data_IF_756466410560
#
_entry.id   IF_756466410560
#
_cell.length_a   1.000
_cell.length_b   1.000
_cell.length_c   1.000
_cell.angle_alpha   90.00
_cell.angle_beta   90.00
_cell.angle_gamma   90.00
#
_symmetry.space_group_name_H-M   'P 1'
#
loop_
_entity.id
_entity.type
_entity.pdbx_description
1 polymer ?
#
# COMPACT_ATOMS: atom_id res chain seq x y z
N UNK A 1 -27.36 -80.27 -11.72
CA UNK A 1 -26.95 -79.13 -12.73
C UNK A 1 -27.59 -77.86 -12.38
N UNK A 2 -27.02 -76.84 -12.13
CA UNK A 2 -26.74 -75.59 -11.95
C UNK A 2 -25.80 -74.51 -11.47
N UNK A 3 -24.75 -74.10 -12.86
CA UNK A 3 -23.73 -73.67 -12.42
C UNK A 3 -23.94 -72.04 -12.08
N UNK A 4 -23.73 -71.16 -10.85
CA UNK A 4 -23.92 -70.13 -10.57
C UNK A 4 -23.14 -69.57 -10.87
N UNK A 5 -23.24 -68.81 -12.07
CA UNK A 5 -22.21 -67.42 -12.62
C UNK A 5 -21.62 -66.56 -11.38
N UNK A 6 -20.79 -66.32 -10.74
CA UNK A 6 -20.84 -64.83 -9.87
C UNK A 6 -20.21 -63.94 -10.96
N UNK A 7 -20.29 -62.79 -11.30
CA UNK A 7 -20.39 -61.64 -12.01
C UNK A 7 -19.54 -60.39 -11.39
N UNK A 8 -18.63 -60.50 -11.09
CA UNK A 8 -17.92 -59.39 -10.31
C UNK A 8 -17.86 -57.95 -10.92
N UNK A 9 -18.41 -56.87 -10.38
CA UNK A 9 -18.96 -55.91 -10.39
C UNK A 9 -17.79 -54.89 -10.07
N UNK A 10 -16.86 -54.91 -10.77
CA UNK A 10 -16.08 -53.56 -10.15
C UNK A 10 -16.49 -52.26 -9.74
N UNK A 11 -16.55 -52.20 -8.66
CA UNK A 11 -17.13 -50.29 -8.20
C UNK A 11 -15.44 -49.44 -8.84
N UNK A 12 -15.41 -48.50 -10.40
CA UNK A 12 -14.71 -47.55 -10.10
C UNK A 12 -14.71 -46.83 -9.43
N UNK A 13 -14.11 -46.23 -8.20
CA UNK A 13 -14.11 -45.45 -7.71
C UNK A 13 -13.28 -44.54 -8.15
N UNK A 14 -14.43 -42.97 -8.95
CA UNK A 14 -13.38 -42.34 -9.18
C UNK A 14 -13.04 -40.97 -8.52
N UNK A 15 -11.82 -41.11 -7.92
CA UNK A 15 -11.20 -40.12 -7.02
C UNK A 15 -11.11 -39.10 -7.60
N UNK A 16 -12.38 -38.28 -7.54
CA UNK A 16 -12.07 -36.70 -8.29
C UNK A 16 -11.24 -35.84 -6.76
N UNK A 17 -9.80 -35.66 -6.98
CA UNK A 17 -9.10 -34.84 -6.53
C UNK A 17 -10.07 -33.07 -6.61
N UNK A 18 -10.69 -33.16 -5.10
CA UNK A 18 -10.78 -31.84 -5.51
C UNK A 18 -9.57 -30.83 -4.85
N UNK A 19 -9.54 -29.93 -5.90
CA UNK A 19 -8.58 -28.93 -5.98
C UNK A 19 -8.72 -27.97 -4.76
N UNK A 20 -7.68 -28.26 -3.85
CA UNK A 20 -7.39 -27.20 -2.56
C UNK A 20 -7.66 -25.60 -3.05
N UNK A 21 -8.61 -24.91 -2.41
CA UNK A 21 -8.89 -23.61 -2.20
C UNK A 21 -7.27 -22.49 -2.25
N UNK A 22 -7.48 -21.78 -2.92
CA UNK A 22 -6.10 -20.67 -2.95
C UNK A 22 -6.42 -19.20 -2.39
N UNK A 23 -5.51 -18.83 -1.65
CA UNK A 23 -5.75 -17.03 -1.54
C UNK A 23 -6.10 -16.41 -2.23
N UNK A 24 -6.57 -15.44 -1.64
CA UNK A 24 -7.06 -14.64 -2.61
C UNK A 24 -5.38 -13.69 -3.01
N UNK A 25 -5.54 -13.27 -4.73
CA UNK A 25 -4.59 -12.46 -4.90
C UNK A 25 -4.98 -10.78 -4.73
N UNK A 26 -3.78 -10.01 -4.94
CA UNK A 26 -4.27 -8.57 -4.51
C UNK A 26 -4.87 -7.80 -5.39
N UNK A 27 -5.44 -6.81 -5.35
CA UNK A 27 -6.21 -6.35 -6.44
C UNK A 27 -5.59 -5.18 -7.02
N UNK A 28 -5.52 -5.06 -8.40
CA UNK A 28 -5.10 -3.92 -9.24
C UNK A 28 -5.84 -2.74 -8.74
N UNK A 29 -5.32 -1.78 -8.35
CA UNK A 29 -5.79 -0.48 -8.06
C UNK A 29 -6.32 0.21 -9.79
N UNK A 30 -6.89 0.78 -10.38
CA UNK A 30 -7.41 1.90 -11.77
C UNK A 30 -7.45 3.41 -11.37
N UNK A 31 -8.39 3.66 -10.73
CA UNK A 31 -8.63 4.72 -10.13
C UNK A 31 -9.22 5.09 -9.01
N UNK A 32 -8.76 6.52 -8.08
CA UNK A 32 -8.44 7.54 -8.48
C UNK A 32 -6.74 7.10 -9.08
N UNK A 33 -6.15 7.63 -10.28
CA UNK A 33 -5.12 7.34 -10.21
C UNK A 33 -3.41 7.71 -9.72
N UNK A 34 -2.64 6.85 -9.59
CA UNK A 34 -1.46 6.94 -8.49
C UNK A 34 -0.85 8.23 -8.58
N UNK A 35 -0.32 8.89 -7.15
CA UNK A 35 0.00 10.01 -7.19
C UNK A 35 -0.07 11.28 -8.65
N UNK A 36 -1.64 11.42 -8.02
CA UNK A 36 -2.04 12.26 -9.35
C UNK A 36 -3.36 13.09 -8.40
N UNK A 37 -3.86 14.02 -9.57
CA UNK A 37 -5.03 14.87 -8.90
C UNK A 37 -6.54 14.37 -9.59
N UNK A 38 -7.21 14.25 -8.89
CA UNK A 38 -8.84 13.23 -9.38
C UNK A 38 -9.45 14.86 -9.57
N UNK A 39 -9.62 15.34 -10.42
CA UNK A 39 -10.35 16.18 -11.46
C UNK A 39 -11.88 15.61 -11.66
N UNK A 40 -11.69 14.46 -11.65
CA UNK A 40 -13.82 13.78 -12.19
C UNK A 40 -14.38 13.74 -11.03
N UNK A 41 -14.25 14.25 -9.86
CA UNK A 41 -15.19 13.91 -9.37
C UNK A 41 -16.66 14.46 -9.52
N UNK A 42 -17.70 14.31 -8.71
CA UNK A 42 -19.15 14.59 -9.17
C UNK A 42 -19.16 15.57 -7.78
N UNK A 43 -19.17 17.55 -7.83
CA UNK A 43 -19.79 17.80 -7.02
C UNK A 43 -20.73 17.73 -5.81
N UNK A 44 -20.31 17.71 -4.66
CA UNK A 44 -21.97 17.49 -3.68
C UNK A 44 -22.56 18.88 -3.43
N UNK A 45 -21.49 19.34 -2.51
CA UNK A 45 -21.13 21.01 -2.20
C UNK A 45 -19.86 21.75 -2.26
N UNK A 46 -19.90 22.50 -2.00
CA UNK A 46 -18.95 23.84 -2.22
C UNK A 46 -17.38 23.22 -1.70
N UNK A 47 -17.47 22.02 -0.46
CA UNK A 47 -16.20 21.51 0.42
C UNK A 47 -16.29 20.07 -0.17
N UNK A 48 -17.02 19.67 -0.63
CA UNK A 48 -17.40 17.75 -1.26
C UNK A 48 -17.20 17.59 -2.11
N UNK A 49 -16.82 16.71 -3.01
CA UNK A 49 -17.29 16.16 -4.10
C UNK A 49 -16.77 14.47 -3.76
N UNK A 50 -18.03 13.90 -4.65
CA UNK A 50 -17.77 12.26 -5.16
C UNK A 50 -16.92 11.57 -5.86
N UNK A 51 -16.12 10.92 -4.98
CA UNK A 51 -14.61 10.56 -5.86
C UNK A 51 -15.49 9.08 -6.16
N UNK A 52 -15.38 8.88 -7.58
CA UNK A 52 -15.38 7.21 -7.83
C UNK A 52 -14.02 6.26 -7.48
N UNK A 53 -14.02 5.20 -7.01
CA UNK A 53 -13.07 4.45 -6.80
C UNK A 53 -13.13 3.50 -7.02
N UNK A 54 -12.14 2.85 -8.31
CA UNK A 54 -12.09 1.52 -9.09
C UNK A 54 -10.81 0.38 -9.18
N UNK A 55 -10.72 -0.91 -9.07
CA UNK A 55 -9.76 -1.70 -9.06
C UNK A 55 -10.26 -2.95 -9.75
N UNK A 56 -9.32 -3.66 -10.57
CA UNK A 56 -9.87 -5.09 -10.90
C UNK A 56 -10.42 -6.50 -10.46
N UNK A 57 -10.74 -7.00 -11.14
CA UNK A 57 -11.10 -8.50 -11.13
C UNK A 57 -9.77 -9.16 -10.29
N UNK A 58 -9.95 -9.61 -8.96
CA UNK A 58 -8.34 -10.21 -8.36
C UNK A 58 -8.67 -11.79 -8.36
N UNK A 59 -8.04 -12.68 -8.56
CA UNK A 59 -8.16 -14.34 -8.67
C UNK A 59 -8.19 -14.87 -7.06
N UNK A 60 -9.08 -15.91 -7.22
CA UNK A 60 -9.28 -16.31 -5.98
C UNK A 60 -9.69 -15.69 -4.93
N UNK A 61 -10.57 -14.70 -5.28
CA UNK A 61 -11.44 -13.47 -4.62
C UNK A 61 -12.84 -13.42 -4.66
N UNK A 62 -13.46 -13.17 -3.47
CA UNK A 62 -14.99 -13.22 -3.40
C UNK A 62 -15.30 -12.32 -2.96
N UNK A 63 -14.78 -11.11 -2.24
CA UNK A 63 -15.21 -9.93 -1.44
C UNK A 63 -13.83 -8.67 -1.72
N UNK A 64 -14.55 -7.88 -2.23
CA UNK A 64 -13.41 -6.60 -1.73
C UNK A 64 -14.22 -5.95 -0.74
N UNK A 65 -12.97 -5.05 -0.14
CA UNK A 65 -13.24 -4.20 0.91
C UNK A 65 -11.80 -2.76 0.61
N UNK A 66 -13.02 -1.52 0.27
CA UNK A 66 -12.16 -0.17 -0.09
C UNK A 66 -11.71 0.52 1.22
N UNK A 67 -10.51 0.78 1.73
CA UNK A 67 -10.73 1.81 2.39
C UNK A 67 -9.55 3.26 2.33
N UNK A 68 -10.48 4.33 2.31
CA UNK A 68 -9.84 5.47 2.07
C UNK A 68 -9.04 6.57 3.26
N UNK A 69 -8.05 7.07 3.52
CA UNK A 69 -7.76 7.49 4.52
C UNK A 69 -7.14 9.07 3.91
N UNK A 70 -8.03 10.18 4.97
CA UNK A 70 -7.30 11.01 4.75
C UNK A 70 -5.85 11.31 5.41
N UNK A 71 -5.11 12.02 4.67
CA UNK A 71 -3.54 11.69 5.24
C UNK A 71 -3.11 12.67 6.30
N UNK A 72 -3.73 14.20 6.15
CA UNK A 72 -3.84 15.20 7.41
C UNK A 72 -4.04 14.50 8.19
N UNK A 73 -4.97 13.95 8.73
CA UNK A 73 -6.30 13.77 9.47
C UNK A 73 -5.79 12.14 10.22
N UNK A 74 -5.44 11.07 9.29
CA UNK A 74 -5.40 9.89 9.42
C UNK A 74 -6.72 9.52 9.35
N UNK A 75 -7.86 9.57 9.27
CA UNK A 75 -9.02 9.79 9.56
C UNK A 75 -9.31 8.47 8.70
N UNK A 76 -9.87 7.59 8.40
CA UNK A 76 -10.16 6.46 7.64
C UNK A 76 -11.87 6.51 7.32
N UNK A 77 -12.29 5.96 6.48
CA UNK A 77 -13.67 5.23 5.62
C UNK A 77 -13.30 4.22 5.03
N UNK A 78 -14.25 3.27 5.40
CA UNK A 78 -14.28 1.86 5.27
C UNK A 78 -15.58 1.17 4.39
N UNK A 79 -15.77 0.51 3.40
CA UNK A 79 -16.85 0.21 2.94
C UNK A 79 -17.61 -0.96 3.69
N UNK A 80 -18.50 -1.33 3.44
CA UNK A 80 -18.80 -3.30 3.93
C UNK A 80 -18.67 -3.57 2.51
N UNK A 81 -18.08 -5.18 3.02
CA UNK A 81 -17.52 -6.19 1.99
C UNK A 81 -18.47 -5.84 0.68
N UNK A 82 -17.94 -6.36 -0.99
CA UNK A 82 -18.86 -6.11 -1.59
C UNK A 82 -18.15 -6.99 -2.27
N UNK A 83 -18.92 -7.79 -3.86
CA UNK A 83 -18.57 -8.29 -5.17
C UNK A 83 -18.27 -6.87 -5.90
N UNK A 84 -18.90 -5.53 -5.81
CA UNK A 84 -18.37 -4.60 -6.91
C UNK A 84 -16.58 -4.58 -7.17
N UNK A 85 -16.66 -3.87 -8.45
CA UNK A 85 -15.50 -3.51 -8.77
C UNK A 85 -15.06 -2.02 -8.32
N UNK A 86 -15.97 -1.50 -7.66
CA UNK A 86 -16.30 -0.07 -7.85
C UNK A 86 -16.67 0.29 -6.66
N UNK A 87 -16.27 1.78 -6.08
CA UNK A 87 -17.04 2.14 -4.67
C UNK A 87 -17.34 3.77 -4.94
N UNK A 88 -18.15 4.56 -4.20
CA UNK A 88 -17.97 5.93 -4.08
C UNK A 88 -17.97 6.63 -3.12
N UNK A 89 -16.94 7.52 -2.78
CA UNK A 89 -16.78 7.98 -1.30
C UNK A 89 -17.07 9.51 -1.47
N UNK A 90 -17.66 10.43 -0.54
CA UNK A 90 -18.06 11.63 -0.66
C UNK A 90 -16.76 12.21 0.28
N UNK A 91 -15.48 13.34 -0.25
CA UNK A 91 -14.70 13.17 0.04
C UNK A 91 -14.24 14.53 -0.10
N UNK A 92 -13.21 15.58 1.21
CA UNK A 92 -13.12 17.02 1.08
C UNK A 92 -12.14 17.21 -0.25
N UNK A 93 -12.38 18.04 -0.60
CA UNK A 93 -11.97 19.02 -1.90
C UNK A 93 -10.63 19.22 -1.41
N UNK A 94 -9.31 19.43 -2.08
CA UNK A 94 -8.27 20.04 -2.11
C UNK A 94 -7.19 19.18 -0.57
N UNK A 95 -7.98 17.73 -0.34
CA UNK A 95 -7.32 17.09 0.40
C UNK A 95 -6.50 15.76 -0.22
N UNK A 96 -5.17 15.57 0.26
CA UNK A 96 -4.71 14.26 -0.06
C UNK A 96 -5.48 13.14 0.58
N UNK A 97 -5.40 12.12 -0.34
CA UNK A 97 -5.87 10.58 0.02
C UNK A 97 -5.07 9.44 -0.21
N UNK A 98 -4.95 8.83 0.92
CA UNK A 98 -4.28 7.30 0.59
C UNK A 98 -5.64 6.55 0.22
N UNK A 99 -5.32 5.84 0.00
CA UNK A 99 -6.54 4.26 -0.64
C UNK A 99 -6.05 2.79 -0.89
N UNK A 100 -6.55 1.83 -0.39
CA UNK A 100 -6.48 0.44 -0.87
C UNK A 100 -7.80 0.00 -0.75
N UNK A 101 -7.11 -1.60 -1.50
CA UNK A 101 -8.38 -2.44 -1.13
C UNK A 101 -7.48 -3.71 -1.17
N UNK A 102 -8.54 -4.17 0.04
CA UNK A 102 -8.31 -5.98 0.86
C UNK A 102 -9.02 -6.87 0.05
N UNK A 103 -8.92 -7.51 -0.86
CA UNK A 103 -9.57 -9.11 -1.04
C UNK A 103 -9.26 -10.42 -0.21
N UNK A 104 -10.53 -10.47 -0.30
CA UNK A 104 -11.19 -11.85 0.65
C UNK A 104 -11.43 -12.99 -0.10
N UNK A 105 -11.12 -13.91 -0.11
CA UNK A 105 -11.57 -15.25 -0.32
C UNK A 105 -12.17 -15.85 1.21
N UNK A 106 -13.43 -16.35 0.66
CA UNK A 106 -14.57 -16.80 1.91
C UNK A 106 -14.41 -18.30 2.52
N UNK A 107 -13.56 -18.75 1.61
CA UNK A 107 -13.29 -20.73 1.65
C UNK A 107 -12.05 -20.66 2.79
N UNK A 108 -10.87 -19.95 2.04
CA UNK A 108 -9.84 -19.79 2.71
C UNK A 108 -9.92 -19.54 4.24
N UNK A 109 -10.61 -18.50 4.38
CA UNK A 109 -10.72 -17.28 4.80
C UNK A 109 -9.41 -16.23 5.45
N UNK A 110 -8.36 -16.15 3.99
CA UNK A 110 -7.40 -15.52 4.03
C UNK A 110 -7.35 -14.33 3.30
N UNK A 111 -7.08 -13.08 3.10
CA UNK A 111 -6.65 -11.70 2.80
C UNK A 111 -5.87 -11.19 1.71
N UNK A 112 -5.62 -10.50 0.78
CA UNK A 112 -4.83 -9.80 0.62
C UNK A 112 -4.74 -8.81 0.43
N UNK A 113 -3.97 -7.64 0.39
CA UNK A 113 -3.80 -5.82 0.36
C UNK A 113 -3.73 -5.60 -0.90
N UNK A 114 -3.98 -4.74 -1.93
CA UNK A 114 -3.11 -3.95 -2.66
C UNK A 114 -2.22 -3.20 -2.19
N UNK A 115 -1.18 -2.37 -2.91
CA UNK A 115 -0.64 -1.70 -2.98
C UNK A 115 -1.44 -0.43 -2.18
N UNK A 116 -0.40 0.34 -1.08
CA UNK A 116 -1.03 1.78 -1.01
C UNK A 116 -1.19 2.47 -2.38
N UNK A 117 -2.52 3.16 -2.95
CA UNK A 117 -2.21 4.51 -4.14
C UNK A 117 -2.51 5.83 -3.00
N UNK A 118 -1.65 7.17 -3.64
CA UNK A 118 -2.02 8.46 -3.42
C UNK A 118 -2.91 9.44 -4.29
N UNK A 119 -3.75 10.21 -3.87
CA UNK A 119 -4.25 11.31 -4.94
C UNK A 119 -4.76 12.37 -3.90
N UNK A 120 -4.48 13.26 -4.78
CA UNK A 120 -5.55 14.69 -4.46
C UNK A 120 -6.96 15.04 -4.93
N UNK A 121 -8.04 14.95 -3.73
CA UNK A 121 -9.42 15.40 -4.71
C UNK A 121 -9.13 16.94 -4.94
N UNK A 122 -9.87 17.57 -6.21
CA UNK A 122 -9.54 18.05 -6.82
C UNK A 122 -10.63 19.52 -5.74
N UNK A 123 -9.40 20.23 -5.79
CA UNK A 123 -10.23 21.60 -5.10
C UNK A 123 -9.61 23.09 -6.08
N UNK A 124 -9.50 24.23 -4.86
CA UNK A 124 -8.97 25.45 -4.80
C UNK A 124 -7.55 26.19 -5.16
N UNK A 125 -6.83 25.06 -4.52
CA UNK A 125 -5.48 25.00 -4.38
C UNK A 125 -5.12 24.79 -5.72
N UNK A 126 -3.38 25.97 -5.87
CA UNK A 126 -2.88 25.58 -6.97
C UNK A 126 -1.71 24.94 -6.96
N UNK A 127 -1.15 24.84 -5.72
CA UNK A 127 -0.09 24.30 -5.15
C UNK A 127 -0.22 22.83 -4.24
N UNK A 128 0.52 21.81 -4.32
CA UNK A 128 -0.08 20.81 -3.35
C UNK A 128 1.23 20.47 -2.90
N UNK A 129 1.00 19.56 -1.57
CA UNK A 129 2.30 19.39 -0.81
C UNK A 129 2.43 17.75 -1.13
N UNK A 130 3.76 17.81 -1.20
CA UNK A 130 4.25 16.26 -1.80
C UNK A 130 3.10 15.20 -1.12
N UNK A 131 3.11 13.96 -1.54
CA UNK A 131 2.72 12.75 -1.53
C UNK A 131 3.72 12.31 -0.46
N UNK A 132 2.88 11.60 1.22
CA UNK A 132 4.48 10.95 1.78
C UNK A 132 4.88 9.95 0.80
N UNK A 133 6.21 9.99 1.20
CA UNK A 133 7.48 9.16 0.40
C UNK A 133 7.40 7.91 0.34
N UNK A 134 6.68 6.74 -0.89
CA UNK A 134 6.60 5.59 -0.40
C UNK A 134 7.98 4.75 0.25
N UNK A 135 8.22 3.70 1.24
CA UNK A 135 8.90 3.46 1.19
C UNK A 135 9.85 1.90 0.56
N UNK A 136 10.38 1.85 -0.07
CA UNK A 136 11.00 0.74 -0.81
C UNK A 136 11.69 -0.57 -0.09
N UNK A 137 12.50 -0.01 0.43
CA UNK A 137 13.45 -0.66 1.33
C UNK A 137 14.31 -0.16 2.55
N UNK A 138 13.87 -0.52 3.76
CA UNK A 138 13.52 -1.72 4.13
C UNK A 138 12.24 -1.59 4.57
N UNK A 139 11.37 -2.26 3.93
CA UNK A 139 10.14 -2.88 4.31
C UNK A 139 9.82 -2.72 6.05
N UNK A 140 8.15 -2.33 6.23
CA UNK A 140 8.33 -2.24 7.64
C UNK A 140 8.11 -3.84 8.30
N UNK A 141 9.07 -3.77 9.62
CA UNK A 141 9.05 -5.11 10.04
C UNK A 141 10.26 -6.10 9.64
N UNK A 142 10.79 -5.88 8.37
CA UNK A 142 11.77 -6.40 7.54
C UNK A 142 13.06 -6.88 8.47
N UNK A 143 13.61 -8.27 8.15
CA UNK A 143 14.89 -8.60 8.84
C UNK A 143 15.94 -8.27 7.41
N UNK A 144 16.78 -7.50 8.08
CA UNK A 144 18.11 -7.11 7.06
C UNK A 144 19.33 -7.57 7.45
N UNK A 145 20.14 -8.16 6.50
CA UNK A 145 21.64 -8.55 6.83
C UNK A 145 22.83 -6.95 6.40
N UNK A 146 23.37 -6.24 6.86
CA UNK A 146 24.34 -5.38 6.48
C UNK A 146 25.15 -6.11 5.66
N UNK A 147 25.88 -4.76 4.83
CA UNK A 147 26.85 -5.27 4.06
C UNK A 147 28.35 -5.31 4.72
N UNK A 148 29.50 -5.60 4.23
CA UNK A 148 30.77 -5.75 4.83
C UNK A 148 31.37 -3.95 5.36
N UNK A 149 30.50 -3.31 5.62
CA UNK A 149 30.80 -2.06 5.34
C UNK A 149 30.02 -1.38 7.36
N UNK A 150 29.15 -2.62 7.76
CA UNK A 150 28.14 -2.13 8.35
C UNK A 150 27.23 -1.37 8.04
N UNK A 151 26.87 -1.30 7.12
CA UNK A 151 25.22 -0.25 6.71
C UNK A 151 24.22 -0.89 5.44
N UNK A 152 23.49 -0.42 5.81
CA UNK A 152 21.85 -1.16 4.75
C UNK A 152 21.52 0.20 4.08
N UNK A 153 21.34 -0.21 2.72
CA UNK A 153 20.55 1.05 2.14
C UNK A 153 18.68 0.73 2.29
N UNK A 154 18.45 2.60 2.57
CA UNK A 154 17.17 3.22 2.75
C UNK A 154 16.72 3.95 1.60
N UNK A 155 15.90 3.25 0.70
CA UNK A 155 15.43 3.63 -0.73
C UNK A 155 14.02 3.69 -0.50
N UNK A 156 13.41 4.93 -1.11
CA UNK A 156 12.00 5.30 -1.11
C UNK A 156 11.69 5.86 -2.80
N UNK A 157 10.84 6.47 -2.59
CA UNK A 157 10.07 7.07 -3.87
C UNK A 157 9.03 8.36 -3.28
N UNK A 158 9.75 9.54 -4.06
CA UNK A 158 8.67 10.95 -3.76
C UNK A 158 7.86 10.76 -5.12
N UNK A 159 6.83 11.90 -4.55
CA UNK A 159 5.89 12.15 -5.81
C UNK A 159 5.13 13.28 -5.71
N UNK A 160 4.86 14.26 -6.32
CA UNK A 160 3.82 15.82 -6.25
C UNK A 160 3.28 15.74 -7.28
N UNK A 161 1.95 16.31 -7.20
CA UNK A 161 0.94 16.62 -8.32
C UNK A 161 1.80 17.60 -9.53
N UNK A 162 2.67 18.39 -8.82
CA UNK A 162 2.96 19.46 -9.63
C UNK A 162 4.30 19.74 -9.88
N UNK A 163 5.20 18.59 -9.50
CA UNK A 163 6.68 17.43 -9.88
C UNK A 163 7.65 18.76 -9.30
N UNK A 164 7.56 19.79 -8.35
CA UNK A 164 8.48 20.39 -8.11
C UNK A 164 9.01 19.72 -6.42
N UNK A 165 9.25 18.85 -5.94
CA UNK A 165 10.16 18.70 -4.88
C UNK A 165 11.52 18.53 -4.89
N UNK A 166 12.23 19.49 -3.88
CA UNK A 166 13.00 19.83 -3.85
C UNK A 166 14.65 19.12 -2.91
N UNK A 167 13.88 18.65 -2.10
CA UNK A 167 14.72 17.26 -1.45
C UNK A 167 13.89 16.54 -0.60
N UNK A 168 15.07 15.74 0.16
CA UNK A 168 14.43 14.98 1.20
C UNK A 168 15.27 14.83 2.18
N UNK A 169 14.76 14.79 3.57
CA UNK A 169 15.58 14.49 5.01
C UNK A 169 15.08 13.07 5.62
N UNK A 170 16.19 11.97 5.36
CA UNK A 170 16.28 10.75 6.19
C UNK A 170 16.74 11.01 7.39
N UNK A 171 15.67 10.28 8.34
CA UNK A 171 15.95 10.31 10.19
C UNK A 171 15.92 9.09 10.25
N UNK A 172 16.88 8.37 10.95
CA UNK A 172 17.03 7.24 11.57
C UNK A 172 17.36 6.95 13.17
N UNK A 173 16.82 6.22 13.85
CA UNK A 173 17.28 5.97 15.09
C UNK A 173 16.65 4.49 15.27
N UNK A 174 17.38 4.51 16.63
CA UNK A 174 16.79 3.24 17.32
C UNK A 174 15.98 3.47 18.71
N UNK A 175 15.34 4.73 18.22
CA UNK A 175 14.49 5.21 19.09
C UNK A 175 12.60 4.91 18.31
N UNK A 176 11.41 4.44 18.69
CA UNK A 176 10.44 4.49 17.94
C UNK A 176 9.75 5.96 16.99
N UNK A 177 10.27 7.16 17.89
CA UNK A 177 10.11 8.41 17.03
C UNK A 177 11.68 9.10 16.91
N UNK A 178 12.02 8.84 15.43
CA UNK A 178 13.33 8.80 14.86
C UNK A 178 13.64 10.12 14.56
N UNK A 179 14.60 10.94 15.52
CA UNK A 179 14.53 12.46 15.16
C UNK A 179 16.52 12.67 14.69
N UNK A 180 17.28 11.82 14.41
CA UNK A 180 18.60 11.55 14.22
C UNK A 180 18.47 11.74 12.55
N UNK A 181 18.45 13.03 11.83
CA UNK A 181 19.07 13.28 10.70
C UNK A 181 19.96 12.84 9.84
N UNK A 182 20.16 11.68 9.28
CA UNK A 182 21.72 11.19 8.80
C UNK A 182 21.99 11.56 7.14
N UNK A 183 21.02 12.01 6.49
CA UNK A 183 21.11 12.38 5.44
C UNK A 183 20.25 13.13 4.56
N UNK A 184 20.60 14.55 3.65
CA UNK A 184 19.49 15.66 3.31
C UNK A 184 19.64 15.44 2.00
N UNK A 185 19.69 14.37 0.96
CA UNK A 185 19.77 14.94 -0.76
C UNK A 185 18.42 15.68 -0.86
N UNK A 186 19.19 15.63 -2.57
CA UNK A 186 18.46 16.65 -3.60
C UNK A 186 17.65 15.54 -4.29
N UNK A 187 16.21 15.82 -4.86
CA UNK A 187 15.20 15.00 -5.25
C UNK A 187 16.00 13.96 -6.28
N UNK A 188 16.99 14.16 -6.25
CA UNK A 188 17.65 12.68 -7.81
C UNK A 188 18.68 11.90 -6.99
N UNK A 189 18.35 11.84 -5.64
CA UNK A 189 18.86 10.98 -5.06
C UNK A 189 17.72 10.14 -4.09
N UNK A 190 17.10 9.00 -4.20
CA UNK A 190 16.13 8.48 -3.77
C UNK A 190 16.60 7.22 -2.71
N UNK A 191 17.98 6.91 -2.60
CA UNK A 191 18.93 6.16 -1.63
C UNK A 191 20.14 6.75 -0.82
N UNK A 192 20.09 6.27 0.22
CA UNK A 192 20.77 6.20 1.67
C UNK A 192 21.77 5.47 2.06
N UNK A 193 23.34 5.07 1.81
CA UNK A 193 23.60 4.17 2.71
C UNK A 193 23.71 4.78 4.63
N UNK A 194 22.83 3.67 5.41
CA UNK A 194 22.93 3.87 6.88
C UNK A 194 23.77 3.19 7.52
N UNK A 195 24.63 3.45 8.50
CA UNK A 195 25.54 2.69 9.39
C UNK A 195 24.62 2.33 10.49
N UNK A 196 24.71 0.75 10.69
CA UNK A 196 23.85 -0.23 11.44
C UNK A 196 24.34 -1.28 12.37
N UNK A 197 24.35 -1.08 13.49
CA UNK A 197 24.76 -2.50 14.63
C UNK A 197 23.82 -3.64 14.48
N UNK A 198 24.22 -4.76 14.54
CA UNK A 198 23.83 -6.03 14.59
C UNK A 198 23.07 -6.22 15.60
N UNK A 199 21.82 -6.88 15.56
CA UNK A 199 21.06 -7.63 16.48
C UNK A 199 19.92 -5.98 17.28
N UNK A 200 20.28 -5.07 16.51
CA UNK A 200 19.39 -3.86 17.01
C UNK A 200 18.31 -3.45 15.77
N UNK A 201 17.09 -2.97 16.81
CA UNK A 201 16.03 -2.51 16.21
C UNK A 201 16.08 -0.85 15.35
N UNK A 202 16.05 -0.80 14.44
CA UNK A 202 15.44 0.78 13.92
C UNK A 202 14.51 1.50 13.35
N UNK A 203 14.40 2.48 13.68
CA UNK A 203 12.90 3.14 12.96
C UNK A 203 13.61 4.51 11.84
N UNK A 204 12.56 4.30 11.01
CA UNK A 204 12.98 5.50 10.00
C UNK A 204 12.33 6.26 9.22
N UNK A 205 12.19 7.28 8.89
CA UNK A 205 11.45 7.92 7.92
C UNK A 205 12.09 8.65 7.27
N UNK A 206 11.22 9.34 5.96
CA UNK A 206 11.37 10.74 5.20
C UNK A 206 10.85 11.42 5.02
N UNK A 207 11.45 12.69 5.41
CA UNK A 207 10.23 14.44 4.72
C UNK A 207 10.45 14.53 3.68
N UNK A 208 9.93 14.57 2.74
CA UNK A 208 9.71 15.10 1.55
C UNK A 208 9.57 16.68 1.67
N UNK A 209 10.50 17.62 1.25
CA UNK A 209 10.25 18.72 1.13
C UNK A 209 10.40 19.38 -0.83
N UNK A 210 9.26 20.23 -0.70
CA UNK A 210 8.84 21.05 -2.12
C UNK A 210 9.57 22.18 -2.09
N UNK A 211 9.35 22.95 -2.79
CA UNK A 211 10.23 24.39 -3.49
C UNK A 211 9.01 25.39 -2.81
N UNK A 212 8.18 25.03 -3.12
CA UNK A 212 6.91 26.40 -1.70
C UNK A 212 7.03 26.51 -0.47
N UNK A 213 7.76 25.47 0.19
CA UNK A 213 8.01 25.27 1.22
C UNK A 213 7.17 24.40 2.07
N UNK A 214 6.27 23.19 1.34
CA UNK A 214 5.42 22.67 1.92
C UNK A 214 6.47 20.94 2.36
N UNK A 215 5.73 20.11 3.02
CA UNK A 215 6.30 18.55 3.71
C UNK A 215 5.40 17.75 3.48
N UNK A 216 5.57 16.58 3.76
CA UNK A 216 5.04 15.37 4.40
C UNK A 216 5.97 14.21 4.82
N UNK A 217 5.64 13.89 5.62
CA UNK A 217 6.05 12.40 6.17
C UNK A 217 5.96 11.25 6.10
N UNK A 218 6.85 10.02 5.48
CA UNK A 218 6.78 8.78 5.17
C UNK A 218 5.32 7.92 6.07
N UNK A 219 5.71 8.56 7.22
CA UNK A 219 5.70 8.08 8.68
C UNK A 219 6.59 7.22 9.15
N UNK A 220 6.95 6.12 10.29
CA UNK A 220 8.05 5.61 10.83
C UNK A 220 7.43 4.24 10.63
N UNK A 221 8.76 3.92 9.95
CA UNK A 221 9.29 2.68 9.54
C UNK A 221 10.16 1.73 10.24
N UNK A 222 9.95 0.59 10.24
CA UNK A 222 10.89 -0.28 11.37
C UNK A 222 11.47 -1.72 10.86
N UNK A 223 12.91 -1.65 11.08
CA UNK A 223 13.82 -3.06 10.48
C UNK A 223 14.50 -3.24 11.66
N UNK A 224 15.04 -4.83 11.69
CA UNK A 224 16.12 -5.75 12.49
C UNK A 224 17.15 -5.92 11.80
N UNK A 225 18.41 -5.53 12.16
CA UNK A 225 19.25 -6.15 11.60
C UNK A 225 19.61 -7.18 12.08
N UNK A 226 20.29 -8.55 11.42
CA UNK A 226 20.03 -9.45 11.59
C UNK A 226 21.52 -9.81 11.13
N UNK A 227 22.41 -10.87 11.87
CA UNK A 227 23.50 -11.03 11.08
C UNK A 227 23.79 -11.78 9.61
#
# INVERSE_FOLDING_TARGET
MKKILIVIIGLLAMACSKKSPKPPESAMLSFPEQNSECTTGISLNTTTSQVEFRWLEANHTDTYELRVTNILTGISVTNAPTTALSARVPLLKGVPYQWRVTTRNNETQEIAVSADWFFYNAGSQTTYAPFPAQILEPASGASVVRDLNNQITLSWSGADVDSDIQSYQVYLDSSPDPQVLIASPSVFITDVQADVAVDTVYYWRVVTLDREGNSSDSGVYSFRVIR
#
